data_IF_166789785411
#
_entry.id   IF_166789785411
#
_cell.length_a   1.000
_cell.length_b   1.000
_cell.length_c   1.000
_cell.angle_alpha   90.00
_cell.angle_beta   90.00
_cell.angle_gamma   90.00
#
_symmetry.space_group_name_H-M   'P 1'
#
loop_
_entity.id
_entity.type
_entity.pdbx_description
1 polymer ?
#
# COMPACT_ATOMS: atom_id res chain seq x y z
N UNK A 1 -13.46 12.38 8.52
CA UNK A 1 -13.12 12.72 6.71
C UNK A 1 -13.18 13.75 6.29
N UNK A 2 -14.44 14.36 6.10
CA UNK A 2 -14.28 15.77 5.90
C UNK A 2 -13.09 17.37 6.37
N UNK A 3 -13.24 17.17 7.35
CA UNK A 3 -12.63 18.40 8.36
C UNK A 3 -10.97 17.79 8.05
N UNK A 4 -10.68 16.75 7.87
CA UNK A 4 -9.21 16.25 7.27
C UNK A 4 -9.16 16.60 5.91
N UNK A 5 -9.34 15.94 5.05
CA UNK A 5 -9.18 16.20 3.93
C UNK A 5 -9.62 17.46 3.76
N UNK A 6 -10.09 18.47 4.11
CA UNK A 6 -10.40 19.84 3.89
C UNK A 6 -8.71 20.78 4.45
N UNK A 7 -8.06 20.32 5.63
CA UNK A 7 -7.25 21.01 5.66
C UNK A 7 -6.00 20.30 5.18
N UNK A 8 -5.74 19.25 4.47
CA UNK A 8 -5.09 18.90 3.46
C UNK A 8 -5.03 19.73 2.10
N UNK A 9 -6.25 20.11 1.60
CA UNK A 9 -6.62 21.04 0.75
C UNK A 9 -6.49 22.70 0.77
N UNK A 10 -6.42 22.97 2.06
CA UNK A 10 -6.38 24.32 2.54
C UNK A 10 -4.76 24.64 2.46
N UNK A 11 -3.76 22.94 3.25
CA UNK A 11 -2.35 23.42 2.93
C UNK A 11 -1.86 23.45 1.73
N UNK A 12 -2.11 22.39 0.55
CA UNK A 12 -1.79 22.37 -0.71
C UNK A 12 -2.29 23.77 -1.01
N UNK A 13 -3.15 24.69 -1.01
CA UNK A 13 -3.32 25.98 -1.59
C UNK A 13 -2.47 26.75 -0.90
N UNK A 14 -2.02 26.81 0.71
CA UNK A 14 -0.69 27.54 1.58
C UNK A 14 0.57 27.44 0.63
N UNK A 15 0.44 26.38 0.31
CA UNK A 15 1.64 26.00 -0.87
C UNK A 15 1.96 26.17 -2.28
N UNK A 16 0.94 27.22 -2.71
CA UNK A 16 0.49 27.65 -4.31
C UNK A 16 -0.41 26.33 -4.91
N UNK A 17 -0.72 25.40 -4.58
CA UNK A 17 -2.10 24.62 -5.10
C UNK A 17 -2.91 25.77 -5.71
N UNK A 18 -3.02 26.04 -7.03
CA UNK A 18 -4.73 26.33 -7.66
C UNK A 18 -5.54 25.47 -7.35
N UNK A 19 -6.46 25.78 -6.90
CA UNK A 19 -7.54 24.98 -6.24
C UNK A 19 -9.27 25.54 -6.78
N UNK A 20 -9.48 24.55 -7.40
CA UNK A 20 -10.76 25.62 -7.87
C UNK A 20 -12.54 23.96 -7.92
N UNK A 21 -13.09 24.83 -6.97
CA UNK A 21 -14.31 24.24 -6.27
C UNK A 21 -15.34 25.38 -5.85
N UNK A 22 -16.46 24.84 -5.86
CA UNK A 22 -17.11 23.35 -6.49
C UNK A 22 -16.81 23.76 -8.46
N UNK A 23 -15.98 21.99 -8.60
CA UNK A 23 -15.33 22.16 -10.38
C UNK A 23 -15.93 20.70 -10.74
N UNK A 24 -16.25 20.38 -11.99
CA UNK A 24 -17.02 18.93 -12.38
C UNK A 24 -15.73 19.15 -13.26
N UNK A 25 -15.35 17.85 -14.06
CA UNK A 25 -14.77 17.57 -15.46
C UNK A 25 -15.90 17.60 -15.94
N UNK A 26 -16.13 18.34 -17.32
CA UNK A 26 -16.67 18.30 -18.59
C UNK A 26 -16.49 17.47 -19.58
N UNK A 27 -15.22 17.88 -20.19
CA UNK A 27 -14.11 16.78 -21.31
C UNK A 27 -12.97 16.88 -21.02
N UNK A 28 -12.14 15.93 -21.68
CA UNK A 28 -10.87 16.24 -21.28
C UNK A 28 -10.48 15.12 -22.78
N UNK A 29 -9.76 16.20 -23.70
CA UNK A 29 -9.18 16.23 -24.83
C UNK A 29 -7.64 16.01 -24.89
N UNK A 30 -6.99 15.41 -26.25
CA UNK A 30 -5.67 15.71 -26.40
C UNK A 30 -4.98 14.63 -26.02
N UNK A 31 -3.59 14.67 -26.02
CA UNK A 31 -2.87 13.87 -25.96
C UNK A 31 -1.48 14.01 -24.25
N UNK A 32 -0.64 13.17 -23.71
CA UNK A 32 0.93 13.33 -23.30
C UNK A 32 1.47 14.70 -23.95
N UNK A 33 1.62 15.47 -22.78
CA UNK A 33 2.00 17.08 -23.33
C UNK A 33 0.89 18.23 -23.42
N UNK A 34 -0.39 17.82 -24.12
CA UNK A 34 -0.77 19.13 -24.31
C UNK A 34 -2.70 18.31 -24.09
N UNK A 35 -2.88 17.83 -23.11
CA UNK A 35 -4.20 17.81 -22.38
C UNK A 35 -4.96 19.57 -22.25
N UNK A 36 -6.13 18.89 -22.99
CA UNK A 36 -6.93 19.78 -22.64
C UNK A 36 -8.68 19.70 -21.77
N UNK A 37 -8.67 20.06 -20.91
CA UNK A 37 -9.62 20.13 -19.87
C UNK A 37 -10.03 20.90 -19.76
N UNK A 38 -11.79 20.57 -19.80
CA UNK A 38 -12.88 21.45 -19.95
C UNK A 38 -13.21 21.06 -18.35
N UNK A 39 -13.58 22.35 -17.53
CA UNK A 39 -14.26 22.38 -16.15
C UNK A 39 -15.50 22.64 -16.22
N UNK A 40 -16.11 22.53 -15.42
CA UNK A 40 -17.94 23.35 -15.24
C UNK A 40 -17.35 23.76 -13.72
N UNK A 41 -17.43 25.12 -13.32
CA UNK A 41 -17.01 25.50 -12.05
C UNK A 41 -18.21 26.28 -11.77
N UNK A 42 -18.80 26.08 -10.33
CA UNK A 42 -19.53 26.30 -9.86
C UNK A 42 -21.13 26.18 -10.96
N UNK A 43 -22.16 27.24 -10.98
CA UNK A 43 -23.10 26.47 -11.44
C UNK A 43 -23.33 26.54 -13.34
N UNK A 44 -22.64 27.68 -13.64
CA UNK A 44 -22.50 27.62 -15.00
C UNK A 44 -21.19 28.43 -15.87
N UNK A 45 -20.30 28.48 -14.93
CA UNK A 45 -18.73 29.23 -15.67
C UNK A 45 -17.87 27.93 -15.86
N UNK A 46 -17.78 28.14 -17.23
CA UNK A 46 -16.67 27.17 -17.57
C UNK A 46 -15.38 27.93 -17.92
N UNK A 47 -13.97 26.77 -17.11
CA UNK A 47 -13.03 27.05 -17.55
C UNK A 47 -12.02 26.03 -18.04
N UNK A 48 -11.28 26.30 -19.09
CA UNK A 48 -10.25 25.69 -20.16
C UNK A 48 -8.67 25.58 -19.43
N UNK A 49 -8.27 24.51 -19.58
CA UNK A 49 -6.79 24.50 -18.65
C UNK A 49 -6.46 23.27 -19.64
N UNK A 50 -5.15 23.93 -19.97
CA UNK A 50 -4.30 22.93 -20.46
C UNK A 50 -2.95 22.38 -19.46
N UNK A 51 -2.70 21.04 -19.50
CA UNK A 51 -2.02 20.72 -19.15
C UNK A 51 -0.88 19.40 -19.91
N UNK A 52 0.16 19.45 -19.46
CA UNK A 52 1.41 17.98 -19.72
C UNK A 52 1.07 17.34 -18.90
N UNK A 53 0.74 16.91 -17.84
CA UNK A 53 0.10 15.65 -17.21
C UNK A 53 -1.30 15.74 -16.49
N UNK A 54 -1.92 14.50 -16.41
CA UNK A 54 -3.04 14.17 -15.48
C UNK A 54 -2.81 13.39 -14.86
N UNK A 55 -2.80 14.04 -13.15
CA UNK A 55 -3.40 12.83 -12.23
C UNK A 55 -4.90 13.00 -12.08
N UNK A 56 -5.25 11.77 -11.63
CA UNK A 56 -6.38 10.78 -11.59
C UNK A 56 -6.63 10.74 -9.82
N UNK A 57 -7.36 11.17 -9.02
CA UNK A 57 -7.52 11.24 -7.67
C UNK A 57 -8.55 11.01 -7.06
N UNK A 58 -9.23 10.62 -8.01
CA UNK A 58 -10.96 11.44 -7.79
C UNK A 58 -11.63 9.77 -6.67
N UNK A 59 -10.36 8.84 -6.40
CA UNK A 59 -11.05 8.08 -5.26
C UNK A 59 -11.53 6.45 -6.18
N UNK A 60 -12.33 5.82 -5.34
CA UNK A 60 -12.81 4.40 -5.77
C UNK A 60 -13.94 4.46 -7.25
N UNK A 61 -13.19 4.57 -8.22
CA UNK A 61 -14.93 4.30 -9.82
C UNK A 61 -14.69 2.76 -9.96
N UNK A 62 -16.18 2.39 -10.48
CA UNK A 62 -16.24 1.16 -10.54
C UNK A 62 -15.57 0.56 -11.79
N UNK A 63 -14.09 0.84 -12.12
CA UNK A 63 -13.07 0.43 -12.94
C UNK A 63 -12.86 -1.34 -13.04
N UNK A 64 -13.05 -1.89 -14.35
CA UNK A 64 -12.13 -3.22 -13.87
C UNK A 64 -10.75 -3.02 -13.77
N UNK A 65 -10.40 -4.48 -13.11
CA UNK A 65 -9.31 -3.79 -12.58
C UNK A 65 -8.43 -5.52 -12.11
N UNK A 66 -7.13 -5.70 -11.47
CA UNK A 66 -7.05 -6.92 -11.60
C UNK A 66 -7.46 -6.58 -9.69
N UNK A 67 -8.07 -7.84 -9.02
CA UNK A 67 -8.58 -8.48 -8.35
C UNK A 67 -7.66 -8.81 -7.05
N UNK A 68 -7.59 -8.14 -6.11
CA UNK A 68 -5.96 -8.40 -5.37
C UNK A 68 -7.01 -9.26 -4.16
N UNK A 69 -8.04 -9.87 -4.00
CA UNK A 69 -8.84 -10.66 -2.86
C UNK A 69 -10.53 -11.09 -3.25
N UNK A 70 -11.03 -11.66 -2.71
CA UNK A 70 -12.65 -11.97 -3.21
C UNK A 70 -13.47 -10.28 -3.09
N UNK A 71 -14.42 -10.60 -3.60
CA UNK A 71 -15.82 -9.33 -3.22
C UNK A 71 -15.54 -9.33 -2.19
N UNK A 72 -15.59 -7.37 -1.60
CA UNK A 72 -15.81 -7.19 -0.46
C UNK A 72 -17.10 -5.90 -0.47
N UNK A 73 -17.93 -6.37 0.44
CA UNK A 73 -18.41 -4.61 0.51
C UNK A 73 -18.99 -4.07 2.18
N UNK A 74 -18.58 -3.20 2.16
CA UNK A 74 -18.83 -2.19 3.57
C UNK A 74 -20.15 -1.60 4.09
N UNK A 75 -20.88 -2.18 4.53
CA UNK A 75 -22.06 -2.09 5.03
C UNK A 75 -22.18 -0.65 6.39
N UNK A 76 -22.84 0.85 6.51
CA UNK A 76 -21.90 1.32 7.67
C UNK A 76 -23.39 2.01 7.60
N UNK A 77 -23.08 2.56 9.56
CA UNK A 77 -24.40 3.54 10.04
C UNK A 77 -23.64 4.18 11.43
N UNK A 78 -24.21 4.82 11.87
CA UNK A 78 -23.99 6.02 12.92
C UNK A 78 -24.30 5.81 13.99
N UNK A 79 -23.86 5.67 15.35
CA UNK A 79 -24.74 5.80 16.72
C UNK A 79 -24.04 6.64 17.21
N UNK A 80 -25.05 7.63 18.50
CA UNK A 80 -24.21 7.98 19.75
C UNK A 80 -23.07 7.00 20.37
N UNK A 81 -21.99 7.74 20.51
CA UNK A 81 -20.85 7.24 21.62
C UNK A 81 -21.84 6.54 22.97
N UNK A 82 -22.78 7.66 23.64
CA UNK A 82 -23.33 6.61 24.93
C UNK A 82 -23.82 5.54 24.74
N UNK A 83 -24.17 4.66 23.51
CA UNK A 83 -24.34 3.48 22.89
C UNK A 83 -23.58 2.60 23.41
N UNK A 84 -22.16 2.53 23.27
CA UNK A 84 -21.06 1.81 23.50
C UNK A 84 -19.84 2.79 24.29
N UNK A 85 -20.20 2.61 25.52
CA UNK A 85 -19.46 3.35 26.63
C UNK A 85 -18.34 2.61 26.99
N UNK A 86 -18.33 1.30 26.54
CA UNK A 86 -17.69 0.29 27.13
C UNK A 86 -16.05 0.44 26.09
N UNK A 87 -16.44 0.75 24.90
CA UNK A 87 -15.40 0.86 23.93
C UNK A 87 -14.23 2.35 24.47
N UNK A 88 -14.57 3.43 25.09
CA UNK A 88 -13.69 4.60 25.75
C UNK A 88 -12.78 4.88 24.43
N UNK A 89 -13.11 5.12 23.42
CA UNK A 89 -13.07 5.61 21.71
C UNK A 89 -11.63 5.53 21.22
N UNK A 90 -11.75 3.44 21.57
CA UNK A 90 -10.91 2.84 21.16
C UNK A 90 -11.38 2.67 19.61
N UNK A 91 -10.66 2.08 18.66
CA UNK A 91 -11.10 1.31 17.38
C UNK A 91 -11.09 -0.05 17.79
N UNK A 92 -12.60 -0.78 17.37
CA UNK A 92 -12.88 -2.29 17.48
C UNK A 92 -12.72 -3.09 16.07
N UNK A 93 -12.49 -3.87 16.15
CA UNK A 93 -12.81 -4.79 15.10
C UNK A 93 -12.65 -6.90 15.67
N UNK A 94 -14.06 -6.99 15.04
CA UNK A 94 -14.57 -7.81 15.82
C UNK A 94 -15.08 -9.04 14.97
N UNK A 95 -14.01 -10.12 14.27
CA UNK A 95 -14.73 -11.38 13.81
C UNK A 95 -15.98 -12.17 13.87
N UNK A 96 -16.87 -11.98 12.95
CA UNK A 96 -18.05 -12.98 13.09
C UNK A 96 -18.30 -14.04 12.18
N UNK A 97 -18.69 -15.05 11.99
CA UNK A 97 -18.92 -15.67 10.81
C UNK A 97 -19.24 -15.41 9.32
N UNK A 98 -19.48 -14.65 8.99
CA UNK A 98 -19.91 -14.19 7.76
C UNK A 98 -19.46 -12.97 7.18
N UNK A 99 -18.63 -12.48 8.18
CA UNK A 99 -17.74 -11.37 8.27
C UNK A 99 -17.45 -10.25 9.32
N UNK A 100 -16.60 -9.21 9.30
CA UNK A 100 -16.24 -8.34 10.68
C UNK A 100 -16.76 -7.43 10.85
N UNK A 101 -16.84 -6.96 12.27
CA UNK A 101 -17.47 -5.54 12.46
C UNK A 101 -16.21 -4.62 12.66
N UNK A 102 -16.32 -3.61 12.41
CA UNK A 102 -15.45 -2.70 12.76
C UNK A 102 -16.22 -1.51 13.62
N UNK A 103 -15.50 -0.81 14.50
CA UNK A 103 -16.34 0.47 15.45
C UNK A 103 -15.21 1.24 15.55
N UNK A 104 -15.62 2.65 15.17
CA UNK A 104 -14.62 3.75 15.34
C UNK A 104 -15.22 4.92 16.05
N UNK A 105 -14.27 5.68 16.87
CA UNK A 105 -14.87 6.83 16.99
C UNK A 105 -14.94 8.19 16.63
N UNK A 106 -15.57 9.13 16.26
CA UNK A 106 -15.76 10.12 15.24
C UNK A 106 -15.37 11.18 16.03
N UNK A 107 -15.17 12.17 15.39
CA UNK A 107 -15.69 13.74 15.71
C UNK A 107 -17.17 14.22 16.62
N UNK A 108 -17.50 14.42 17.66
CA UNK A 108 -19.08 14.88 17.65
C UNK A 108 -20.00 13.69 18.35
N UNK A 109 -18.56 12.85 19.29
CA UNK A 109 -19.32 11.78 20.46
C UNK A 109 -20.40 11.16 19.41
N UNK A 110 -19.66 10.18 18.52
CA UNK A 110 -20.17 9.20 17.52
C UNK A 110 -19.64 8.24 17.17
N UNK A 111 -20.13 6.97 16.81
CA UNK A 111 -19.58 6.07 16.77
C UNK A 111 -19.77 5.59 15.35
N UNK A 112 -18.91 5.28 14.17
CA UNK A 112 -19.06 4.08 13.33
C UNK A 112 -19.20 3.15 13.27
N UNK A 113 -19.99 2.14 12.68
CA UNK A 113 -20.07 0.62 13.13
C UNK A 113 -20.25 0.52 11.65
N UNK A 114 -19.37 -0.52 11.11
CA UNK A 114 -19.02 -0.99 9.63
C UNK A 114 -18.91 -2.50 9.60
N UNK A 115 -19.79 -3.22 9.33
CA UNK A 115 -20.15 -4.45 8.78
C UNK A 115 -19.18 -4.93 7.43
N UNK A 116 -17.87 -5.61 7.76
CA UNK A 116 -17.47 -5.80 6.08
C UNK A 116 -17.70 -7.17 5.98
N UNK A 117 -18.13 -7.77 4.68
CA UNK A 117 -19.22 -9.32 3.87
C UNK A 117 -18.63 -9.43 2.91
N UNK A 118 -18.95 -10.37 2.34
CA UNK A 118 -19.20 -11.12 1.00
C UNK A 118 -20.70 -10.22 1.07
N UNK A 119 -21.34 -9.39 -0.18
CA UNK A 119 -22.33 -8.63 -0.45
C UNK A 119 -23.32 -10.12 -1.34
N UNK A 120 -22.70 -10.98 -1.51
CA UNK A 120 -23.51 -11.99 -2.17
C UNK A 120 -24.05 -12.89 -1.07
N UNK A 121 -23.24 -13.28 -0.34
CA UNK A 121 -23.14 -14.43 0.50
C UNK A 121 -24.70 -13.87 1.52
N UNK A 122 -24.03 -12.77 1.79
CA UNK A 122 -24.70 -11.83 2.91
C UNK A 122 -26.70 -11.40 2.12
N UNK A 123 -26.44 -11.28 1.17
CA UNK A 123 -27.79 -10.99 0.44
C UNK A 123 -29.08 -11.73 0.76
N UNK A 124 -28.14 -13.66 0.22
CA UNK A 124 -28.82 -14.79 0.16
C UNK A 124 -29.62 -14.76 1.48
N UNK A 125 -28.32 -14.93 2.54
CA UNK A 125 -29.29 -15.23 4.00
C UNK A 125 -29.05 -14.52 4.75
N UNK A 126 -29.83 -13.03 3.90
CA UNK A 126 -30.87 -11.81 4.38
C UNK A 126 -30.86 -11.04 3.54
N UNK A 127 -32.13 -11.42 3.13
CA UNK A 127 -32.90 -10.66 1.94
C UNK A 127 -33.45 -9.35 2.63
N UNK A 128 -33.20 -9.00 3.91
CA UNK A 128 -33.55 -7.44 3.93
C UNK A 128 -32.68 -6.63 3.58
N UNK A 129 -32.42 -5.01 4.06
CA UNK A 129 -32.28 -4.26 3.48
C UNK A 129 -30.62 -4.35 4.47
N UNK A 130 -29.66 -2.86 3.70
CA UNK A 130 -28.45 -2.88 4.45
C UNK A 130 -28.56 -2.80 6.07
N UNK A 131 -29.32 -2.03 6.45
CA UNK A 131 -29.76 -1.46 8.01
C UNK A 131 -29.75 -2.85 8.78
N UNK A 132 -30.84 -3.69 8.38
CA UNK A 132 -31.19 -5.43 9.03
C UNK A 132 -30.06 -6.07 8.73
N UNK A 133 -29.29 -6.29 8.25
CA UNK A 133 -27.83 -6.98 7.98
C UNK A 133 -27.12 -6.13 8.85
N UNK A 134 -26.81 -5.18 9.09
CA UNK A 134 -25.87 -4.42 10.00
C UNK A 134 -26.55 -4.42 11.50
N UNK A 135 -28.06 -4.63 11.72
CA UNK A 135 -27.85 -4.71 13.12
C UNK A 135 -28.21 -6.06 13.59
N UNK A 136 -27.90 -7.03 13.07
CA UNK A 136 -28.21 -8.50 13.29
C UNK A 136 -26.66 -8.65 13.11
N UNK A 137 -25.89 -8.50 12.15
CA UNK A 137 -24.33 -8.36 12.53
C UNK A 137 -23.88 -7.68 14.31
N UNK A 138 -24.76 -6.56 14.65
CA UNK A 138 -24.59 -6.13 15.95
C UNK A 138 -24.92 -6.96 16.91
N UNK A 139 -26.04 -7.86 16.51
CA UNK A 139 -26.76 -8.43 17.56
C UNK A 139 -25.99 -9.49 17.79
N UNK A 140 -25.54 -10.02 16.83
CA UNK A 140 -24.17 -11.19 16.95
C UNK A 140 -23.08 -11.20 17.55
N UNK A 141 -23.04 -9.42 17.71
CA UNK A 141 -21.51 -9.22 18.28
C UNK A 141 -21.01 -9.42 19.70
N UNK A 142 -20.12 -9.69 20.13
CA UNK A 142 -20.14 -9.90 21.48
C UNK A 142 -19.36 -8.27 21.61
N UNK A 143 -18.89 -7.37 21.11
CA UNK A 143 -18.84 -5.48 21.57
C UNK A 143 -19.61 -5.10 20.90
N UNK A 144 -20.48 -5.03 20.12
CA UNK A 144 -21.15 -4.46 19.52
C UNK A 144 -22.86 -4.56 19.51
N UNK A 145 -23.50 -5.27 20.21
CA UNK A 145 -24.61 -5.95 20.71
C UNK A 145 -25.86 -4.62 21.41
N UNK A 146 -25.08 -3.94 22.08
CA UNK A 146 -25.55 -3.05 22.54
C UNK A 146 -26.48 -1.93 21.91
N UNK A 147 -25.53 -1.70 20.39
CA UNK A 147 -26.44 -1.14 19.53
C UNK A 147 -27.20 -1.76 18.41
N UNK A 148 -26.91 -2.47 18.38
CA UNK A 148 -28.38 -3.58 17.45
C UNK A 148 -29.82 -2.71 17.36
N UNK A 149 -30.07 -2.58 18.73
CA UNK A 149 -31.79 -2.29 18.69
C UNK A 149 -31.63 -0.52 18.77
N UNK A 150 -30.44 0.28 18.46
CA UNK A 150 -30.54 1.61 19.37
C UNK A 150 -30.77 2.77 17.66
N UNK A 151 -31.35 3.65 17.53
CA UNK A 151 -31.24 4.67 17.00
C UNK A 151 -30.17 4.69 16.26
N UNK A 152 -30.24 4.67 14.89
CA UNK A 152 -29.16 5.14 13.63
C UNK A 152 -29.18 6.44 13.62
N UNK A 153 -27.68 7.31 13.37
CA UNK A 153 -27.90 8.47 13.36
C UNK A 153 -27.97 8.79 11.80
N UNK A 154 -29.05 8.66 10.93
CA UNK A 154 -29.17 8.56 9.58
C UNK A 154 -29.21 7.15 9.02
N UNK A 155 -29.34 6.90 7.66
CA UNK A 155 -29.26 6.17 6.84
C UNK A 155 -27.80 5.16 6.47
N UNK A 156 -28.10 3.59 7.00
CA UNK A 156 -27.09 3.34 6.63
C UNK A 156 -26.70 2.80 5.07
N UNK A 157 -25.38 3.56 4.48
CA UNK A 157 -24.60 3.58 3.33
C UNK A 157 -23.82 2.14 3.50
N UNK A 158 -23.55 1.84 2.09
CA UNK A 158 -22.81 0.89 1.52
C UNK A 158 -21.75 1.34 0.81
N UNK A 159 -21.03 0.38 0.74
CA UNK A 159 -19.73 0.75 -0.83
C UNK A 159 -19.37 -0.63 -0.56
N UNK A 160 -18.35 -0.43 -1.97
CA UNK A 160 -17.56 -1.52 -2.49
C UNK A 160 -15.98 -1.06 -1.54
N UNK A 161 -15.84 -2.58 -1.20
CA UNK A 161 -14.25 -2.71 -0.60
C UNK A 161 -13.36 -3.53 -0.86
N UNK A 162 -13.68 -4.43 -2.08
CA UNK A 162 -12.99 -5.07 -2.32
C UNK A 162 -11.49 -4.53 -3.07
N UNK A 163 -10.57 -5.46 -2.68
CA UNK A 163 -8.75 -4.79 -3.06
C UNK A 163 -8.70 -4.76 -4.72
N UNK A 164 -8.04 -3.89 -5.09
CA UNK A 164 -7.87 -4.44 -6.56
C UNK A 164 -6.06 -3.20 -6.99
N UNK A 165 -6.43 -3.51 -8.01
CA UNK A 165 -4.55 -3.32 -8.75
C UNK A 165 -5.79 -2.35 -10.05
N UNK A 166 -5.22 -1.18 -10.39
CA UNK A 166 -5.89 -0.61 -12.20
C UNK A 166 -4.67 -1.07 -12.69
N UNK A 167 -4.72 -1.66 -13.80
CA UNK A 167 -4.05 -1.78 -14.61
C UNK A 167 -3.43 -0.71 -15.75
N UNK A 168 -4.55 0.14 -15.89
CA UNK A 168 -3.74 1.75 -16.28
C UNK A 168 -3.75 2.78 -15.50
N UNK A 169 -3.30 2.08 -14.23
CA UNK A 169 -2.36 3.38 -13.48
C UNK A 169 -1.28 4.26 -13.64
N UNK A 170 -0.44 3.61 -14.96
CA UNK A 170 -0.01 4.66 -15.82
C UNK A 170 0.21 4.28 -16.84
N UNK A 171 -0.61 5.38 -17.35
CA UNK A 171 -0.69 5.87 -19.25
C UNK A 171 0.18 6.78 -19.54
N UNK A 172 0.34 6.86 -21.18
CA UNK A 172 1.68 8.18 -21.58
C UNK A 172 0.58 9.63 -20.42
N UNK A 173 1.37 10.27 -20.25
CA UNK A 173 0.99 11.73 -19.98
C UNK A 173 -0.58 11.68 -18.58
N UNK A 174 -0.66 10.44 -18.19
CA UNK A 174 -1.87 10.27 -17.20
C UNK A 174 -1.59 9.19 -16.40
N UNK A 175 -1.65 9.54 -14.68
CA UNK A 175 -1.31 8.75 -14.00
C UNK A 175 -2.92 8.27 -12.57
N UNK A 176 -3.14 7.23 -12.48
CA UNK A 176 -4.12 7.30 -11.14
C UNK A 176 -2.93 7.46 -9.80
N UNK A 177 -4.13 7.73 -8.89
CA UNK A 177 -3.09 8.06 -7.14
C UNK A 177 -4.28 7.52 -6.43
N UNK A 178 -3.98 7.19 -5.31
CA UNK A 178 -5.25 6.41 -4.18
C UNK A 178 -5.92 5.25 -4.54
N UNK A 179 -7.16 5.34 -4.04
CA UNK A 179 -8.43 4.58 -4.40
C UNK A 179 -8.53 4.37 -6.03
N UNK A 180 -8.51 5.56 -6.89
CA UNK A 180 -7.90 5.27 -7.96
C UNK A 180 -7.12 4.50 -8.93
N UNK A 181 -5.69 4.21 -8.30
CA UNK A 181 -4.79 3.43 -8.32
C UNK A 181 -5.01 2.23 -8.02
N UNK A 182 -5.24 1.83 -6.66
CA UNK A 182 -5.44 0.68 -6.07
C UNK A 182 -5.73 0.52 -4.78
N UNK A 183 -7.22 -0.26 -3.92
CA UNK A 183 -7.84 0.00 -3.10
C UNK A 183 -6.97 -1.29 -2.64
N UNK A 184 -6.90 -1.50 -0.58
CA UNK A 184 -6.57 -2.48 -0.14
C UNK A 184 -7.86 -2.65 0.95
N UNK A 185 -7.51 -4.14 1.64
CA UNK A 185 -8.91 -4.49 2.18
C UNK A 185 -8.60 -3.63 3.70
N UNK A 186 -9.74 -3.32 4.28
CA UNK A 186 -10.07 -2.20 5.17
C UNK A 186 -9.41 -2.87 6.73
N UNK A 187 -9.38 -3.85 7.01
CA UNK A 187 -9.24 -4.46 8.44
C UNK A 187 -8.24 -3.81 9.04
N UNK A 188 -7.29 -3.18 8.44
CA UNK A 188 -6.56 -2.49 9.00
C UNK A 188 -6.60 -1.01 9.24
N UNK A 189 -7.03 -0.85 8.44
CA UNK A 189 -7.37 0.46 8.38
C UNK A 189 -6.36 1.70 8.09
N UNK A 190 -5.37 1.07 7.23
CA UNK A 190 -4.29 1.80 6.58
C UNK A 190 -4.66 2.22 5.24
N UNK A 191 -5.78 2.80 4.44
CA UNK A 191 -6.07 2.73 3.16
C UNK A 191 -5.10 5.07 2.99
N UNK A 192 -5.88 5.37 3.99
CA UNK A 192 -4.97 6.61 4.01
C UNK A 192 -3.71 6.56 3.89
N UNK A 193 -2.80 6.19 5.08
CA UNK A 193 -1.30 6.29 5.02
C UNK A 193 -1.06 5.82 3.63
N UNK A 194 -1.57 4.72 3.04
CA UNK A 194 -0.84 3.92 1.86
C UNK A 194 -1.37 5.12 0.83
N UNK A 195 -1.97 5.99 0.28
CA UNK A 195 -2.38 6.76 -0.51
C UNK A 195 -1.24 7.56 -0.39
N UNK A 196 -1.55 8.38 1.04
CA UNK A 196 -0.29 9.49 0.93
C UNK A 196 0.72 9.23 0.74
N UNK A 197 1.82 8.21 0.89
CA UNK A 197 2.55 7.06 1.07
C UNK A 197 3.01 6.83 -0.53
N UNK A 198 1.76 6.48 -0.98
CA UNK A 198 1.83 6.35 -2.77
C UNK A 198 2.04 7.36 -3.61
N UNK A 199 1.30 8.91 -3.04
CA UNK A 199 1.05 9.65 -3.68
C UNK A 199 2.37 10.76 -3.84
N UNK A 200 3.22 10.68 -2.53
CA UNK A 200 4.88 11.09 -2.41
C UNK A 200 5.72 10.26 -3.77
N UNK A 201 5.74 8.97 -3.76
CA UNK A 201 6.39 7.99 -4.75
C UNK A 201 5.61 8.68 -6.08
N UNK A 202 4.69 9.01 -6.18
CA UNK A 202 4.01 8.83 -7.80
C UNK A 202 4.55 10.42 -7.80
N UNK A 203 4.80 11.51 -7.25
CA UNK A 203 5.65 12.53 -7.41
C UNK A 203 7.27 12.34 -7.70
N UNK A 204 7.60 11.90 -6.89
CA UNK A 204 8.81 11.24 -7.37
C UNK A 204 9.43 10.83 -8.23
N UNK A 205 8.74 9.71 -9.01
CA UNK A 205 8.53 9.49 -10.40
C UNK A 205 8.08 10.34 -11.03
N UNK A 206 7.13 11.20 -11.21
CA UNK A 206 6.31 12.55 -12.36
C UNK A 206 7.83 13.18 -12.52
N UNK A 207 8.39 13.75 -11.07
CA UNK A 207 9.76 14.62 -11.49
C UNK A 207 10.73 13.90 -12.28
N UNK A 208 11.43 12.76 -11.85
CA UNK A 208 11.56 12.42 -12.32
C UNK A 208 11.63 12.26 -14.10
N UNK A 209 10.06 12.65 -14.67
CA UNK A 209 10.05 12.32 -15.98
C UNK A 209 9.93 13.91 -16.38
N UNK A 210 9.71 15.06 -15.60
CA UNK A 210 9.47 16.34 -16.03
C UNK A 210 11.37 17.25 -15.92
N UNK A 211 12.31 16.22 -14.90
CA UNK A 211 13.47 16.70 -15.07
C UNK A 211 14.63 16.78 -16.06
N UNK A 212 14.28 16.02 -17.17
CA UNK A 212 14.82 15.54 -17.64
C UNK A 212 14.96 14.70 -19.22
N UNK A 213 14.98 14.48 -20.05
CA UNK A 213 14.33 13.95 -21.44
C UNK A 213 14.96 13.08 -22.04
N UNK A 214 16.19 12.14 -21.16
CA UNK A 214 16.92 11.65 -21.54
C UNK A 214 16.51 10.08 -21.26
N UNK A 215 16.50 9.65 -23.41
CA UNK A 215 16.07 8.37 -23.64
C UNK A 215 16.60 7.39 -22.11
N UNK A 216 15.03 6.62 -21.77
CA UNK A 216 14.81 5.41 -20.21
C UNK A 216 14.66 6.07 -19.23
N UNK A 217 14.43 7.63 -18.63
CA UNK A 217 13.91 8.24 -17.69
C UNK A 217 12.14 7.83 -17.93
N UNK A 218 11.47 7.49 -18.42
CA UNK A 218 10.28 7.38 -18.42
C UNK A 218 9.66 5.72 -18.29
N UNK A 219 10.66 5.25 -18.55
CA UNK A 219 10.27 3.81 -18.64
C UNK A 219 10.77 3.27 -17.21
N UNK A 220 12.12 3.88 -16.42
CA UNK A 220 12.35 3.72 -15.01
C UNK A 220 11.47 4.27 -14.41
N UNK A 221 10.71 5.55 -14.40
CA UNK A 221 10.20 6.12 -13.92
C UNK A 221 8.81 5.24 -13.52
N UNK A 222 8.11 4.65 -14.63
CA UNK A 222 6.90 4.02 -14.75
C UNK A 222 7.32 2.68 -13.89
N UNK A 223 8.71 1.80 -14.21
CA UNK A 223 8.89 0.28 -13.78
C UNK A 223 8.74 0.90 -11.82
N UNK A 224 9.25 2.17 -11.73
CA UNK A 224 9.49 2.64 -10.38
C UNK A 224 7.89 2.66 -9.59
N UNK A 225 6.78 3.66 -10.31
CA UNK A 225 5.35 3.63 -9.73
C UNK A 225 4.65 2.17 -10.16
N UNK A 226 5.05 1.86 -10.76
CA UNK A 226 4.12 0.21 -11.10
C UNK A 226 4.75 -0.75 -9.82
N UNK A 227 6.31 -0.79 -9.98
CA UNK A 227 6.57 -1.57 -8.76
C UNK A 227 6.36 -1.03 -7.10
N UNK A 228 6.06 0.01 -6.97
CA UNK A 228 5.04 0.50 -5.16
C UNK A 228 3.65 -0.04 -5.46
N UNK A 229 3.25 0.27 -6.16
CA UNK A 229 1.60 -0.21 -6.48
C UNK A 229 1.81 -2.08 -6.42
N UNK A 230 2.55 -2.87 -6.68
CA UNK A 230 2.78 -4.04 -6.75
C UNK A 230 3.10 -4.66 -5.25
N UNK A 231 4.40 -4.09 -4.90
CA UNK A 231 4.75 -3.71 -3.34
C UNK A 231 3.66 -3.67 -2.43
N UNK A 232 2.80 -2.31 -2.69
CA UNK A 232 1.79 -1.96 -1.82
C UNK A 232 0.58 -3.56 -1.23
N UNK A 233 0.55 -3.74 -3.03
CA UNK A 233 -1.03 -4.35 -3.02
C UNK A 233 -0.33 -6.31 -2.66
N UNK A 234 0.75 -6.68 -3.23
CA UNK A 234 0.99 -8.01 -2.30
C UNK A 234 1.28 -8.10 -0.91
N UNK A 235 2.42 -7.06 -0.56
CA UNK A 235 2.50 -7.06 1.56
C UNK A 235 1.07 -6.92 2.11
N UNK A 236 0.06 -6.24 1.32
CA UNK A 236 -1.12 -6.20 1.92
C UNK A 236 -1.68 -7.57 2.05
N UNK A 237 -1.85 -7.83 0.94
CA UNK A 237 -2.59 -9.24 0.41
C UNK A 237 -2.05 -10.28 1.60
N UNK A 238 -0.43 -10.18 1.44
CA UNK A 238 -0.19 -11.06 2.36
C UNK A 238 -0.64 -11.28 3.69
N UNK A 239 -0.33 -9.55 4.67
CA UNK A 239 -0.66 -9.51 5.86
C UNK A 239 -2.04 -9.87 6.11
N UNK A 240 -3.20 -9.86 5.00
CA UNK A 240 -4.54 -9.83 5.43
C UNK A 240 -4.70 -11.24 5.37
N UNK A 241 -4.59 -11.98 4.33
CA UNK A 241 -4.61 -13.22 4.13
C UNK A 241 -4.21 -14.01 5.58
N UNK A 242 -3.20 -13.55 6.15
CA UNK A 242 -2.90 -14.10 7.59
C UNK A 242 -3.86 -13.33 8.72
N UNK A 243 -4.52 -12.82 8.62
CA UNK A 243 -5.24 -12.21 9.60
C UNK A 243 -6.34 -13.20 9.47
N UNK A 244 -6.90 -13.10 8.24
CA UNK A 244 -8.26 -14.02 7.94
C UNK A 244 -7.72 -15.61 8.58
N UNK A 245 -6.76 -15.95 8.58
CA UNK A 245 -6.50 -17.13 8.55
C UNK A 245 -5.99 -17.47 10.25
N UNK A 246 -5.98 -16.20 10.94
CA UNK A 246 -5.86 -16.60 12.28
C UNK A 246 -7.08 -16.16 12.90
N UNK A 247 -8.09 -15.97 12.46
CA UNK A 247 -9.44 -15.57 12.96
C UNK A 247 -10.32 -16.92 13.40
N UNK A 248 -10.82 -16.75 14.76
CA UNK A 248 -11.59 -17.75 15.61
C UNK A 248 -12.31 -19.04 14.83
N UNK A 249 -12.94 -18.26 13.56
CA UNK A 249 -13.96 -19.05 12.77
C UNK A 249 -13.30 -18.85 11.30
N UNK A 250 -11.47 -18.94 11.61
CA UNK A 250 -11.02 -19.21 9.81
C UNK A 250 -11.91 -20.30 8.83
N UNK A 251 -12.20 -21.57 9.55
CA UNK A 251 -13.06 -22.59 8.80
C UNK A 251 -13.99 -22.21 7.98
N UNK A 252 -14.88 -21.15 8.68
CA UNK A 252 -16.10 -20.54 7.59
C UNK A 252 -15.98 -20.12 6.36
N UNK A 253 -16.90 -20.18 5.24
CA UNK A 253 -16.18 -19.88 4.04
C UNK A 253 -16.07 -18.29 3.82
N UNK A 254 -16.79 -17.55 4.41
CA UNK A 254 -16.11 -16.06 3.80
C UNK A 254 -14.42 -15.40 4.42
N UNK A 255 -14.17 -16.25 5.62
CA UNK A 255 -12.64 -16.75 5.73
C UNK A 255 -11.92 -17.34 5.22
N UNK A 256 -12.23 -18.74 4.84
CA UNK A 256 -11.30 -19.47 3.71
C UNK A 256 -10.78 -18.91 2.36
N UNK A 257 -12.15 -18.20 1.99
CA UNK A 257 -11.68 -17.70 0.50
C UNK A 257 -10.93 -16.84 0.58
N UNK A 258 -10.76 -16.14 1.63
CA UNK A 258 -9.55 -14.65 1.79
C UNK A 258 -8.31 -14.96 2.68
N UNK A 259 -8.21 -16.31 3.37
CA UNK A 259 -7.10 -16.71 4.17
C UNK A 259 -6.06 -17.42 2.75
N UNK A 260 -6.65 -17.90 1.42
CA UNK A 260 -5.89 -17.93 0.04
C UNK A 260 -6.35 -17.81 -0.81
N UNK A 261 -5.88 -16.70 -1.73
CA UNK A 261 -6.57 -15.86 -2.75
C UNK A 261 -5.44 -15.39 -3.48
N UNK A 262 -5.76 -16.55 -4.49
CA UNK A 262 -4.63 -15.59 -5.68
C UNK A 262 -5.42 -14.43 -6.64
N UNK A 263 -4.07 -13.83 -6.98
CA UNK A 263 -5.13 -12.42 -7.73
C UNK A 263 -5.29 -13.03 -9.39
N UNK A 264 -6.56 -12.31 -9.30
CA UNK A 264 -7.25 -12.69 -10.91
C UNK A 264 -8.25 -11.53 -11.53
N UNK A 265 -8.62 -11.35 -12.47
CA UNK A 265 -9.89 -10.73 -12.91
C UNK A 265 -9.82 -10.82 -14.42
N UNK A 266 -11.28 -10.49 -14.83
CA UNK A 266 -11.42 -10.76 -16.23
C UNK A 266 -11.47 -10.08 -17.45
N UNK A 267 -10.69 -9.47 -17.82
CA UNK A 267 -10.26 -8.49 -18.79
C UNK A 267 -8.75 -8.47 -18.56
N UNK A 268 -7.80 -8.85 -18.52
CA UNK A 268 -6.47 -8.52 -18.32
C UNK A 268 -5.50 -7.90 -19.11
N UNK A 269 -5.59 -6.52 -19.47
CA UNK A 269 -4.77 -5.60 -20.65
C UNK A 269 -3.84 -5.49 -20.26
N UNK A 270 -3.29 -5.86 -18.84
CA UNK A 270 -2.18 -6.04 -18.54
C UNK A 270 -1.43 -7.34 -17.81
N UNK A 271 -0.94 -8.56 -18.69
CA UNK A 271 -0.45 -9.34 -17.96
C UNK A 271 1.15 -9.15 -17.80
N UNK A 272 1.62 -8.51 -17.74
CA UNK A 272 2.75 -8.22 -17.33
C UNK A 272 2.45 -7.41 -15.54
N UNK A 273 1.98 -6.81 -15.44
CA UNK A 273 1.61 -6.26 -14.14
C UNK A 273 0.64 -7.24 -12.99
N UNK A 274 -0.03 -8.05 -13.69
CA UNK A 274 -0.20 -9.20 -13.08
C UNK A 274 1.12 -10.35 -12.55
N UNK A 275 1.32 -10.41 -13.74
CA UNK A 275 2.73 -11.76 -13.32
C UNK A 275 3.73 -11.21 -12.10
N UNK A 276 3.85 -9.54 -11.95
CA UNK A 276 4.28 -8.74 -11.61
C UNK A 276 3.93 -9.31 -9.98
N UNK A 277 2.49 -8.76 -9.65
CA UNK A 277 2.20 -9.18 -8.64
C UNK A 277 2.08 -10.57 -8.32
N UNK A 278 1.71 -11.61 -8.87
CA UNK A 278 1.66 -12.94 -8.50
C UNK A 278 3.43 -13.08 -8.10
N UNK A 279 4.36 -12.81 -8.80
CA UNK A 279 6.00 -13.19 -8.43
C UNK A 279 5.92 -12.48 -6.68
N UNK A 280 5.59 -10.97 -6.32
CA UNK A 280 6.04 -10.44 -5.05
C UNK A 280 5.01 -11.44 -4.31
N UNK A 281 3.61 -11.76 -4.49
CA UNK A 281 3.12 -12.40 -3.19
C UNK A 281 3.70 -13.71 -3.20
N UNK A 282 3.89 -14.48 -4.33
CA UNK A 282 4.84 -15.78 -4.22
C UNK A 282 5.97 -15.22 -3.61
N UNK A 283 6.83 -14.63 -3.36
CA UNK A 283 8.48 -14.02 -2.60
C UNK A 283 7.96 -14.02 -0.96
N UNK A 284 6.77 -13.51 -0.89
CA UNK A 284 6.44 -12.84 0.31
C UNK A 284 5.87 -14.03 1.21
N UNK A 285 4.56 -15.07 0.32
CA UNK A 285 4.73 -16.69 0.99
C UNK A 285 5.81 -17.36 1.20
N UNK A 286 6.70 -16.99 0.27
CA UNK A 286 8.08 -18.21 0.46
C UNK A 286 9.05 -17.49 1.31
N UNK A 287 9.08 -16.15 2.22
CA UNK A 287 9.99 -15.36 2.98
C UNK A 287 9.86 -16.20 4.56
N UNK A 288 10.77 -16.50 4.98
CA UNK A 288 10.74 -16.89 6.35
C UNK A 288 12.22 -16.00 6.67
N UNK A 289 11.78 -15.20 7.86
CA UNK A 289 12.80 -14.64 8.57
C UNK A 289 14.06 -15.52 8.74
N UNK A 290 15.10 -14.97 8.88
CA UNK A 290 16.19 -16.00 8.94
C UNK A 290 16.70 -16.08 10.92
N UNK A 291 17.17 -16.95 11.02
CA UNK A 291 17.62 -17.22 12.33
C UNK A 291 18.96 -15.98 12.49
N UNK A 292 18.91 -15.15 13.78
CA UNK A 292 20.41 -14.22 13.55
C UNK A 292 21.61 -15.05 14.61
N UNK A 293 22.35 -15.02 13.62
CA UNK A 293 23.63 -15.33 14.22
C UNK A 293 24.31 -14.67 15.11
N UNK A 294 24.57 -15.11 16.01
CA UNK A 294 25.67 -14.22 17.39
C UNK A 294 26.52 -13.99 16.60
N UNK A 295 27.02 -12.47 17.19
CA UNK A 295 28.11 -11.69 16.97
C UNK A 295 29.40 -12.10 17.16
N UNK A 296 28.74 -13.04 18.50
CA UNK A 296 30.55 -14.01 18.72
C UNK A 296 30.99 -15.19 18.16
N UNK A 297 29.53 -15.13 17.06
CA UNK A 297 30.72 -16.26 16.22
C UNK A 297 31.24 -15.67 14.73
N UNK A 298 31.19 -14.23 14.94
CA UNK A 298 31.93 -13.70 14.12
C UNK A 298 33.68 -13.69 14.25
N UNK A 299 34.12 -14.25 13.54
CA UNK A 299 36.01 -14.09 13.13
C UNK A 299 36.27 -13.18 12.67
N UNK A 300 36.77 -12.22 13.56
CA UNK A 300 37.73 -11.04 12.49
C UNK A 300 38.47 -11.20 12.06
N UNK A 301 39.23 -12.14 12.37
CA UNK A 301 40.69 -12.61 11.68
C UNK A 301 40.63 -13.40 10.38
N UNK A 302 39.43 -13.75 9.79
CA UNK A 302 38.46 -14.29 8.91
C UNK A 302 38.02 -13.10 7.43
N UNK A 303 38.64 -12.85 6.29
CA UNK A 303 37.94 -11.93 5.52
C UNK A 303 36.18 -12.62 5.11
N UNK A 304 35.33 -11.68 4.77
CA UNK A 304 34.40 -11.49 4.87
C UNK A 304 33.27 -11.28 3.58
N UNK A 305 32.81 -11.84 3.04
CA UNK A 305 32.24 -11.54 1.65
C UNK A 305 30.36 -12.09 1.58
N UNK A 306 29.55 -11.64 0.65
CA UNK A 306 28.49 -11.54 0.24
C UNK A 306 28.61 -13.56 0.45
N UNK A 307 27.32 -13.99 0.88
CA UNK A 307 27.22 -14.91 0.78
C UNK A 307 26.55 -15.76 -0.29
N UNK A 308 27.47 -16.47 -0.73
CA UNK A 308 27.00 -17.64 -2.04
C UNK A 308 25.47 -17.67 -2.43
N UNK A 309 24.29 -17.44 -1.48
CA UNK A 309 22.76 -17.14 -2.24
C UNK A 309 22.78 -15.89 -2.56
N UNK A 310 23.50 -14.74 -2.80
CA UNK A 310 23.46 -13.22 -2.54
C UNK A 310 23.36 -12.76 -4.36
N UNK A 311 22.38 -12.41 -4.56
CA UNK A 311 22.53 -11.72 -6.15
C UNK A 311 22.83 -10.27 -5.56
N UNK A 312 23.12 -9.68 -6.41
CA UNK A 312 23.18 -8.04 -7.26
C UNK A 312 22.10 -7.91 -7.98
N UNK A 313 21.06 -7.08 -8.02
CA UNK A 313 20.03 -7.03 -8.74
C UNK A 313 19.75 -5.72 -9.06
N UNK A 314 19.32 -5.12 -10.13
CA UNK A 314 18.77 -3.43 -10.52
C UNK A 314 17.83 -3.39 -9.70
N UNK A 315 17.62 -1.98 -9.06
CA UNK A 315 16.39 -1.72 -8.40
C UNK A 315 15.93 -0.15 -8.33
N UNK A 316 15.07 0.26 -8.57
CA UNK A 316 14.73 1.80 -9.10
C UNK A 316 14.85 2.11 -7.65
N UNK A 317 15.70 3.13 -7.42
CA UNK A 317 15.76 3.39 -6.05
C UNK A 317 15.67 5.09 -5.98
N UNK A 318 15.38 5.78 -4.91
CA UNK A 318 15.19 7.41 -4.72
C UNK A 318 16.46 7.73 -4.66
N UNK A 319 17.12 8.60 -5.03
CA UNK A 319 18.00 9.23 -5.12
C UNK A 319 17.96 10.46 -4.48
N UNK A 320 17.64 11.78 -3.92
CA UNK A 320 17.05 13.12 -3.57
C UNK A 320 15.30 13.22 -3.49
N UNK A 321 15.12 13.28 -4.87
CA UNK A 321 14.03 13.95 -5.45
C UNK A 321 13.45 12.91 -6.83
N UNK A 322 14.47 12.18 -7.15
CA UNK A 322 14.68 11.14 -8.40
C UNK A 322 14.71 9.75 -8.22
N UNK A 323 14.31 9.22 -9.29
CA UNK A 323 14.13 7.94 -9.21
C UNK A 323 15.23 7.64 -10.15
N UNK A 324 16.61 7.02 -9.55
CA UNK A 324 17.55 6.73 -10.15
C UNK A 324 18.10 5.29 -10.26
N UNK A 325 19.05 3.87 -10.99
CA UNK A 325 18.95 2.68 -11.29
C UNK A 325 20.12 2.51 -10.58
N UNK A 326 19.90 1.87 -8.98
CA UNK A 326 21.29 1.43 -8.47
C UNK A 326 21.35 -0.12 -8.58
N UNK A 327 22.16 -0.84 -7.66
CA UNK A 327 22.33 -1.88 -7.28
C UNK A 327 21.70 -1.93 -6.07
N UNK A 328 21.06 -3.37 -5.74
CA UNK A 328 20.50 -4.10 -4.55
C UNK A 328 21.14 -5.37 -4.51
N UNK A 329 21.74 -5.42 -2.90
CA UNK A 329 21.33 -7.33 -2.23
C UNK A 329 19.92 -7.61 -2.07
N UNK A 330 20.04 -8.73 -3.35
CA UNK A 330 19.03 -9.94 -3.20
C UNK A 330 19.19 -10.54 -2.37
N UNK A 331 18.51 -11.65 -1.71
CA UNK A 331 18.65 -12.76 -0.85
C UNK A 331 17.68 -13.32 -0.18
N UNK A 332 17.76 -14.78 -0.27
CA UNK A 332 16.51 -15.20 0.68
C UNK A 332 15.95 -14.93 1.54
N UNK A 333 17.20 -14.53 2.42
CA UNK A 333 16.96 -14.07 3.72
C UNK A 333 16.46 -12.46 3.72
N UNK A 334 15.98 -11.78 3.00
CA UNK A 334 15.34 -10.98 2.69
C UNK A 334 14.13 -10.84 1.83
N UNK A 335 13.41 -9.96 2.94
CA UNK A 335 11.46 -9.44 2.50
C UNK A 335 11.87 -8.98 0.69
N UNK A 336 12.80 -8.43 0.69
CA UNK A 336 12.91 -7.65 -0.58
C UNK A 336 14.60 -7.22 -0.99
N UNK A 337 14.91 -7.51 -1.95
CA UNK A 337 16.23 -6.18 -2.36
C UNK A 337 16.39 -5.17 -1.77
N UNK A 338 17.92 -5.30 -1.32
CA UNK A 338 18.39 -3.97 -0.12
C UNK A 338 18.92 -3.11 -1.13
N UNK A 339 18.97 -1.43 -1.19
CA UNK A 339 19.77 -0.72 -1.53
C UNK A 339 20.62 -0.12 -0.90
N UNK A 340 19.50 -0.03 0.07
CA UNK A 340 19.93 1.01 1.25
C UNK A 340 19.53 0.49 2.62
N UNK A 341 20.41 0.32 3.67
CA UNK A 341 19.90 -0.08 5.35
C UNK A 341 20.39 1.14 5.93
N UNK A 342 19.46 1.34 7.10
CA UNK A 342 19.73 2.63 8.22
C UNK A 342 20.08 4.01 7.56
N UNK A 343 19.72 4.31 6.58
CA UNK A 343 19.56 5.32 5.41
C UNK A 343 20.62 5.59 4.86
N UNK A 344 21.91 4.74 4.97
CA UNK A 344 23.28 4.53 3.97
C UNK A 344 22.65 3.58 2.77
N UNK A 345 23.63 4.10 1.89
CA UNK A 345 23.42 3.36 0.31
C UNK A 345 24.64 2.21 0.93
N UNK A 346 24.10 0.94 0.54
CA UNK A 346 24.80 -0.09 0.32
C UNK A 346 25.63 -0.17 -1.26
N UNK A 347 24.78 0.27 -2.51
CA UNK A 347 25.09 0.02 -3.80
C UNK A 347 26.32 0.26 -4.22
N UNK A 348 27.55 1.54 -3.55
CA UNK A 348 28.45 1.58 -4.05
C UNK A 348 29.54 0.82 -3.35
N UNK A 349 29.12 -0.14 -2.83
CA UNK A 349 30.10 -1.08 -2.08
C UNK A 349 29.74 -2.35 -2.47
N UNK A 350 28.40 -3.16 -2.91
CA UNK A 350 28.03 -4.60 -3.26
C UNK A 350 29.01 -5.45 -3.95
N UNK A 351 29.83 -4.51 -5.12
CA UNK A 351 30.45 -5.18 -5.91
C UNK A 351 31.64 -5.63 -5.60
N UNK A 352 32.43 -5.12 -4.18
CA UNK A 352 33.60 -4.98 -3.56
C UNK A 352 33.31 -6.20 -2.97
N UNK A 353 32.43 -6.13 -2.18
CA UNK A 353 31.65 -7.27 -0.96
C UNK A 353 31.42 -8.37 -1.30
N UNK A 354 30.95 -8.91 -2.53
CA UNK A 354 30.88 -10.10 -3.79
C UNK A 354 32.25 -10.70 -3.59
N UNK A 355 33.40 -10.36 -3.34
CA UNK A 355 34.82 -11.11 -3.04
C UNK A 355 35.03 -10.50 -1.57
N UNK A 356 36.42 -11.64 -1.14
CA UNK A 356 37.01 -12.06 0.38
C UNK A 356 36.89 -10.50 0.90
N UNK A 357 37.13 -10.03 1.33
CA UNK A 357 37.40 -8.75 2.23
C UNK A 357 37.50 -8.74 3.71
N UNK A 358 39.09 -8.23 4.37
CA UNK A 358 39.29 -8.25 5.52
C UNK A 358 38.24 -7.61 6.12
N UNK A 359 38.00 -7.59 7.62
CA UNK A 359 36.78 -7.02 8.66
C UNK A 359 37.73 -5.35 8.40
N UNK A 360 38.97 -4.96 9.03
CA UNK A 360 39.36 -3.46 8.61
C UNK A 360 38.90 -2.77 7.53
N UNK A 361 39.58 -3.55 6.23
CA UNK A 361 39.19 -3.07 4.96
C UNK A 361 37.59 -3.05 4.67
N UNK A 362 36.95 -3.57 5.22
CA UNK A 362 35.32 -3.39 4.68
C UNK A 362 34.77 -2.62 5.80
N UNK A 363 35.10 -2.22 6.82
CA UNK A 363 34.76 -1.30 7.88
C UNK A 363 35.42 0.31 7.40
N UNK A 364 36.31 0.14 6.53
CA UNK A 364 36.77 1.40 6.06
C UNK A 364 36.43 1.60 4.64
N UNK A 365 36.02 0.98 4.11
CA UNK A 365 35.48 0.71 2.81
C UNK A 365 33.80 1.40 3.22
N UNK A 366 33.38 0.72 4.22
CA UNK A 366 31.56 1.36 3.89
C UNK A 366 31.81 2.88 4.82
N UNK A 367 33.13 2.85 5.70
CA UNK A 367 33.27 4.12 6.21
C UNK A 367 33.72 5.08 5.50
N UNK A 368 33.84 5.55 3.92
CA UNK A 368 33.97 5.78 3.05
C UNK A 368 32.62 6.76 2.35
N UNK A 369 31.88 6.47 2.40
CA UNK A 369 30.27 6.69 1.87
C UNK A 369 29.28 7.23 3.10
N UNK A 370 29.47 6.25 4.57
CA UNK A 370 28.53 6.27 5.80
C UNK A 370 29.39 6.84 6.92
N UNK A 371 28.59 7.13 8.48
CA UNK A 371 29.69 7.19 9.51
C UNK A 371 30.57 6.01 9.83
N UNK A 372 31.20 5.98 10.82
CA UNK A 372 31.80 4.36 10.99
C UNK A 372 31.42 3.93 11.84
N UNK A 373 30.37 4.55 12.77
CA UNK A 373 29.45 3.47 13.64
C UNK A 373 28.14 3.09 13.17
N UNK A 374 27.82 3.38 11.93
CA UNK A 374 26.68 2.68 10.84
C UNK A 374 27.62 1.75 9.97
N UNK A 375 28.59 2.11 9.64
CA UNK A 375 29.04 1.39 9.12
C UNK A 375 29.70 -0.54 10.15
N UNK A 376 29.92 -0.03 11.58
CA UNK A 376 30.13 -0.93 12.11
C UNK A 376 28.83 -1.82 12.15
N UNK A 377 27.57 -0.96 12.57
CA UNK A 377 26.26 -1.59 13.15
C UNK A 377 25.75 -2.06 11.19
N UNK A 378 25.49 -2.02 10.32
CA UNK A 378 25.46 -2.63 8.68
C UNK A 378 26.58 -3.48 9.07
N UNK A 379 27.77 -3.94 8.95
CA UNK A 379 28.13 -5.06 8.92
C UNK A 379 27.88 -5.88 9.98
N UNK A 380 27.93 -5.68 11.50
CA UNK A 380 27.22 -6.87 12.24
C UNK A 380 25.58 -7.23 11.78
N UNK A 381 24.75 -6.14 11.40
CA UNK A 381 23.36 -6.55 10.84
C UNK A 381 23.46 -7.59 9.54
N UNK A 382 24.33 -7.39 8.66
CA UNK A 382 24.26 -7.95 7.72
C UNK A 382 25.41 -9.84 7.76
N UNK A 383 26.01 -9.57 9.13
CA UNK A 383 26.28 -10.84 9.58
C UNK A 383 25.13 -11.69 10.02
N UNK A 384 24.47 -10.88 11.50
CA UNK A 384 23.61 -11.45 11.97
C UNK A 384 22.39 -11.95 11.17
N UNK A 385 22.15 -11.76 9.85
CA UNK A 385 21.29 -11.98 9.04
C UNK A 385 21.09 -13.35 7.90
N UNK A 386 22.53 -13.33 8.25
CA UNK A 386 23.36 -14.53 7.42
C UNK A 386 23.83 -14.25 5.87
N UNK A 387 23.73 -12.47 5.62
CA UNK A 387 24.16 -11.97 4.39
C UNK A 387 25.84 -11.94 4.30
N UNK A 388 26.37 -11.79 5.49
CA UNK A 388 27.85 -11.85 5.33
C UNK A 388 28.69 -13.48 5.57
N UNK A 389 29.46 -14.17 4.82
CA UNK A 389 30.13 -15.62 5.11
C UNK A 389 31.34 -14.97 5.42
N UNK A 390 32.14 -16.35 6.68
CA UNK A 390 33.60 -15.81 6.48
C UNK A 390 34.05 -16.93 5.57
N UNK A 391 35.48 -16.49 4.90
CA UNK A 391 36.56 -17.64 4.02
C UNK A 391 37.27 -17.92 5.15
N UNK A 392 37.30 -19.39 4.79
CA UNK A 392 38.55 -19.87 5.70
C UNK A 392 39.98 -19.86 5.04
#
# INVERSE_FOLDING_TARGET
>A
RGRFDAALLALAQRRGVELEQPARLLHLAGAAGDWRVSLLCGEARTRQVRARFLLDASGRNASPGIHCAPRLAALWGEVDQSVLPELDGTTQVEALEHGWLWAGCLPGRRYRLMLVCDPHAARRAQPAGPEARLRTACADSLLLRAAAGRPLLGAVQMCAATPYLAPDSWQEGRLKLGDAAFALDPVSSSGVEKAMRFSLQAAVALHTVLGDDRHGRQALARRFFEGRLVEACARHAHWTEAYYGQAWCADQPFWQARARCEPGGGDAQRPDLLAALSAERARLAGYQPPELKPLAALNPALPLRLHGGAAIVELPCVIDDQVCLHTALDHPHLERPLAFLENEALFPHLARLAQPVPMNQLLNLLAASMPGHKAQRITAWLWQHGLLESVG
#
